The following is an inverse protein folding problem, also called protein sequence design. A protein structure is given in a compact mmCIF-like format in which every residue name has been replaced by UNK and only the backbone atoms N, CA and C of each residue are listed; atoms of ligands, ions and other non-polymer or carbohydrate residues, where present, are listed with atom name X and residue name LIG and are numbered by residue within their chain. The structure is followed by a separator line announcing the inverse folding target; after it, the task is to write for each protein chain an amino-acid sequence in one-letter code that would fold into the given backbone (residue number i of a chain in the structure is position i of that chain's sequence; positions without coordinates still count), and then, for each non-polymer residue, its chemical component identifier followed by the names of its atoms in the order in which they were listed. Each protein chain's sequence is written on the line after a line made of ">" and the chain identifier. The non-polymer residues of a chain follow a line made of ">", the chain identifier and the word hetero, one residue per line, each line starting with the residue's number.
data_IF_694701302471
#
_entry.id   IF_694701302471
#
_cell.length_a   1.000
_cell.length_b   1.000
_cell.length_c   1.000
_cell.angle_alpha   90.00
_cell.angle_beta   90.00
_cell.angle_gamma   90.00
#
_symmetry.space_group_name_H-M   'P 1'
#
loop_
_entity.id
_entity.type
_entity.pdbx_description
1 polymer ?
#
# COMPACT_ATOMS: atom_id res chain seq x y z
N UNK A 1 -7.47 18.55 15.90
CA UNK A 1 -7.52 17.11 16.20
C UNK A 1 -8.48 16.08 15.86
N UNK A 2 -8.11 15.30 15.02
CA UNK A 2 -9.22 14.57 13.86
C UNK A 2 -9.15 13.81 15.02
N UNK A 3 -10.86 13.35 15.00
CA UNK A 3 -11.76 12.26 15.74
C UNK A 3 -11.62 11.51 15.72
N UNK A 4 -12.18 10.30 16.95
CA UNK A 4 -11.57 9.01 16.30
C UNK A 4 -12.18 8.50 15.51
N UNK A 5 -11.23 7.91 14.28
CA UNK A 5 -11.97 7.46 13.37
C UNK A 5 -12.94 6.21 13.61
N UNK A 6 -13.56 6.11 12.95
CA UNK A 6 -14.94 4.98 12.93
C UNK A 6 -13.81 3.95 12.59
N UNK A 7 -13.75 2.70 13.19
CA UNK A 7 -13.29 1.29 13.05
C UNK A 7 -13.87 0.96 11.58
N UNK A 8 -14.78 0.93 11.57
CA UNK A 8 -15.70 0.86 9.97
C UNK A 8 -14.41 1.38 9.09
N UNK A 9 -14.40 2.46 9.06
CA UNK A 9 -13.90 3.69 8.17
C UNK A 9 -12.08 3.33 8.09
N UNK A 10 -11.33 2.73 9.15
CA UNK A 10 -10.39 2.82 9.69
C UNK A 10 -10.09 1.30 8.81
N UNK A 11 -11.00 0.29 9.11
CA UNK A 11 -10.89 -1.08 8.07
C UNK A 11 -10.78 -1.07 6.74
N UNK A 12 -12.33 -0.19 6.13
CA UNK A 12 -11.66 -0.04 4.98
C UNK A 12 -10.92 0.40 4.46
N UNK A 13 -10.02 1.13 4.86
CA UNK A 13 -8.95 1.99 4.39
C UNK A 13 -7.62 1.12 4.50
N UNK A 14 -7.78 0.03 5.62
CA UNK A 14 -6.67 -0.82 4.98
C UNK A 14 -6.81 -2.13 4.48
N UNK A 15 -8.01 -2.41 4.26
CA UNK A 15 -8.62 -3.03 3.07
C UNK A 15 -8.23 -2.18 1.45
N UNK A 16 -8.50 -1.78 1.73
CA UNK A 16 -8.25 -0.71 0.08
C UNK A 16 -6.45 -0.50 -0.37
N UNK A 17 -5.98 0.09 1.17
CA UNK A 17 -4.23 -0.24 0.54
C UNK A 17 -3.33 -1.46 0.57
N UNK A 18 -4.43 -2.47 1.56
CA UNK A 18 -3.89 -3.78 0.96
C UNK A 18 -3.83 -4.35 -0.46
N UNK A 19 -5.45 -4.21 -1.56
CA UNK A 19 -5.05 -3.82 -2.80
C UNK A 19 -4.54 -2.83 -3.13
N UNK A 20 -4.43 -1.85 -3.29
CA UNK A 20 -3.21 -1.02 -3.76
C UNK A 20 -1.64 -1.42 -3.47
N UNK A 21 -0.93 -2.26 -2.81
CA UNK A 21 0.06 -2.68 -2.56
C UNK A 21 0.35 -3.68 -3.58
N UNK A 22 -0.90 -4.72 -3.62
CA UNK A 22 -0.93 -5.75 -4.75
C UNK A 22 -0.96 -5.27 -5.92
N UNK A 23 -1.56 -3.89 -5.95
CA UNK A 23 -1.47 -3.54 -7.63
C UNK A 23 0.52 -2.78 -7.89
N UNK A 24 0.61 -2.05 -6.94
CA UNK A 24 1.55 -1.43 -7.25
C UNK A 24 2.80 -2.95 -7.07
N UNK A 25 2.52 -3.68 -6.82
CA UNK A 25 3.41 -5.27 -6.90
C UNK A 25 3.66 -5.49 -8.46
N UNK A 26 1.94 -5.18 -9.28
CA UNK A 26 2.39 -5.54 -10.80
C UNK A 26 2.74 -4.47 -11.23
N UNK A 27 2.46 -3.22 -10.59
CA UNK A 27 3.49 -2.18 -11.32
C UNK A 27 5.20 -2.16 -11.42
N UNK A 28 5.94 -2.61 -10.18
CA UNK A 28 7.11 -2.98 -10.29
C UNK A 28 7.55 -4.09 -11.50
N UNK A 29 6.60 -5.15 -11.12
CA UNK A 29 7.12 -6.63 -12.69
C UNK A 29 6.75 -5.67 -13.94
N UNK A 30 6.23 -4.53 -14.10
CA UNK A 30 5.72 -3.86 -15.31
C UNK A 30 7.37 -3.15 -15.61
N UNK A 31 7.50 -2.24 -14.50
CA UNK A 31 9.07 -1.59 -14.50
C UNK A 31 10.25 -2.09 -14.92
N UNK A 32 10.27 -3.63 -14.60
CA UNK A 32 10.99 -4.48 -14.44
C UNK A 32 11.31 -4.73 -16.11
N UNK A 33 10.17 -5.02 -16.76
CA UNK A 33 10.17 -5.65 -18.18
C UNK A 33 10.30 -4.49 -19.46
N UNK A 34 10.02 -3.35 -18.58
CA UNK A 34 10.43 -2.48 -19.16
C UNK A 34 11.71 -1.83 -19.22
N UNK A 35 12.83 -2.34 -18.31
CA UNK A 35 14.34 -1.43 -17.88
C UNK A 35 13.56 -0.02 -17.49
N UNK A 36 12.49 -0.04 -16.51
CA UNK A 36 12.40 1.60 -16.59
C UNK A 36 12.75 1.41 -14.66
N UNK A 37 14.30 0.92 -14.11
CA UNK A 37 14.62 0.63 -12.97
C UNK A 37 14.44 2.19 -12.05
N UNK A 38 14.55 3.68 -12.41
CA UNK A 38 14.19 4.57 -11.68
C UNK A 38 12.68 4.46 -11.29
N UNK A 39 11.66 4.25 -12.15
CA UNK A 39 10.33 4.22 -11.87
C UNK A 39 10.14 3.03 -10.93
N UNK A 40 10.59 1.56 -11.01
CA UNK A 40 10.49 0.74 -10.11
C UNK A 40 10.90 1.22 -8.86
N UNK A 41 12.31 1.79 -8.81
CA UNK A 41 12.36 2.41 -7.59
C UNK A 41 11.42 3.16 -6.91
N UNK A 42 10.71 4.32 -7.64
CA UNK A 42 9.74 4.81 -6.94
C UNK A 42 8.09 3.90 -6.21
N UNK A 43 8.11 3.48 -7.46
CA UNK A 43 6.94 2.27 -7.43
C UNK A 43 6.92 1.64 -5.74
N UNK A 44 8.16 0.68 -5.76
CA UNK A 44 8.93 0.16 -4.31
C UNK A 44 8.79 0.89 -2.99
N UNK A 45 8.67 2.01 -3.10
CA UNK A 45 9.22 3.10 -2.04
C UNK A 45 7.62 3.44 -1.40
N UNK A 46 6.46 3.48 -3.03
CA UNK A 46 5.66 4.06 -2.83
C UNK A 46 4.94 2.86 -2.05
N UNK A 47 4.80 1.44 -2.65
CA UNK A 47 4.40 0.11 -2.02
C UNK A 47 4.82 -0.23 -0.71
N UNK A 48 6.10 0.46 -0.04
CA UNK A 48 6.28 0.15 1.41
C UNK A 48 5.63 1.15 2.39
N UNK A 49 5.40 2.25 1.68
CA UNK A 49 4.33 2.99 2.93
C UNK A 49 3.67 2.68 2.75
N UNK A 50 2.46 1.92 1.77
CA UNK A 50 0.90 2.13 2.05
C UNK A 50 0.82 0.63 2.46
N UNK A 51 1.86 -0.75 2.58
CA UNK A 51 2.16 -1.85 3.41
C UNK A 51 2.24 -1.34 4.80
N UNK A 52 3.10 -0.45 5.31
CA UNK A 52 3.38 0.11 6.48
C UNK A 52 1.65 0.83 7.08
N UNK A 53 1.57 1.78 6.22
CA UNK A 53 0.23 2.43 6.54
C UNK A 53 -1.20 1.02 6.92
N UNK A 54 -1.15 0.02 6.32
CA UNK A 54 -2.35 -1.05 5.92
C UNK A 54 -2.25 -1.47 7.29
N UNK A 55 -0.93 -1.77 7.38
CA UNK A 55 -0.72 -2.47 9.03
C UNK A 55 -0.92 -2.06 9.96
N UNK A 56 -0.45 -0.69 10.05
CA UNK A 56 -1.03 0.13 11.30
C UNK A 56 -2.45 0.03 11.20
N UNK A 57 -3.46 0.06 10.34
CA UNK A 57 -4.78 0.51 10.47
C UNK A 57 -5.80 -0.93 10.70
N UNK A 58 -5.56 -2.11 10.06
CA UNK A 58 -5.62 -3.46 10.65
C UNK A 58 -5.24 -3.92 11.76
N UNK A 59 -3.75 -4.20 11.93
CA UNK A 59 -3.06 -4.85 12.34
C UNK A 59 -2.33 -5.66 12.13
N UNK A 60 -1.79 -6.77 12.61
CA UNK A 60 -0.87 -7.81 12.35
C UNK A 60 -1.97 -9.47 12.28
N UNK A 61 -3.06 -9.22 11.33
CA UNK A 61 -3.42 -10.21 11.19
C UNK A 61 -4.73 -10.60 12.10
N UNK A 62 -5.88 -10.58 11.77
CA UNK A 62 -6.46 -11.64 12.71
C UNK A 62 -7.22 -12.71 11.62
#
# INVERSE_FOLDING_TARGET
>A
MDTPQDPTERRIRGELLHRAVALGEELMRLADDLDLAVAGLHICQGVETMREEAERLVGPQA
#
